data_IF_955667112110
#
_entry.id   IF_955667112110
#
_cell.length_a   1.000
_cell.length_b   1.000
_cell.length_c   1.000
_cell.angle_alpha   90.00
_cell.angle_beta   90.00
_cell.angle_gamma   90.00
#
_symmetry.space_group_name_H-M   'P 1'
#
loop_
_entity.id
_entity.type
_entity.pdbx_description
1 polymer ?
#
# COMPACT_ATOMS: atom_id res chain seq x y z
N UNK A 1 15.62 38.26 23.72
CA UNK A 1 15.75 37.99 22.09
C UNK A 1 16.85 37.02 21.66
N UNK A 2 16.51 36.12 21.79
CA UNK A 2 17.56 34.81 21.27
C UNK A 2 17.35 34.55 19.93
N UNK A 3 18.33 34.80 19.09
CA UNK A 3 18.59 34.05 17.83
C UNK A 3 18.80 32.87 17.21
N UNK A 4 17.97 32.31 16.92
CA UNK A 4 17.76 31.40 15.94
C UNK A 4 18.99 31.25 15.12
N UNK A 5 20.13 30.42 15.24
CA UNK A 5 21.33 30.09 14.53
C UNK A 5 20.46 29.42 12.96
N UNK A 6 20.14 29.76 11.92
CA UNK A 6 20.21 28.90 11.12
C UNK A 6 21.93 27.97 10.81
N UNK A 7 21.23 26.81 10.92
CA UNK A 7 22.48 25.76 10.61
C UNK A 7 22.75 25.96 8.99
N UNK A 8 23.48 26.61 8.26
CA UNK A 8 23.92 26.31 7.04
C UNK A 8 24.46 25.03 6.52
N UNK A 9 23.69 24.23 5.50
CA UNK A 9 23.98 23.02 4.60
C UNK A 9 25.64 22.95 4.69
N UNK A 10 26.55 23.77 4.88
CA UNK A 10 27.41 23.15 4.01
C UNK A 10 28.87 22.24 4.59
N UNK A 11 28.35 21.51 5.70
CA UNK A 11 29.19 20.89 6.32
C UNK A 11 29.21 19.37 6.42
N UNK A 12 27.94 18.69 5.51
CA UNK A 12 28.22 17.44 5.46
C UNK A 12 28.80 16.47 4.85
N UNK A 13 29.22 15.64 5.49
CA UNK A 13 30.41 14.30 4.03
C UNK A 13 29.15 14.50 2.78
N UNK A 14 30.02 13.77 2.10
CA UNK A 14 29.44 13.13 0.99
C UNK A 14 28.75 11.91 1.33
N UNK A 15 29.24 11.05 1.82
CA UNK A 15 28.59 9.72 2.91
C UNK A 15 27.08 10.49 3.54
N UNK A 16 27.29 11.31 4.31
CA UNK A 16 26.43 11.74 4.99
C UNK A 16 25.22 12.51 4.23
N UNK A 17 25.91 13.39 3.09
CA UNK A 17 24.28 13.46 2.36
C UNK A 17 23.84 12.18 1.37
N UNK A 18 24.49 11.21 1.09
CA UNK A 18 23.72 10.36 0.28
C UNK A 18 23.01 9.22 1.35
N UNK A 19 23.53 9.11 2.56
CA UNK A 19 22.72 8.07 3.89
C UNK A 19 21.26 9.34 3.85
N UNK A 20 21.59 10.72 3.94
CA UNK A 20 20.03 11.54 3.85
C UNK A 20 19.22 11.57 2.80
N UNK A 21 19.92 10.81 1.57
CA UNK A 21 19.41 10.85 0.17
C UNK A 21 18.73 9.10 0.07
N UNK A 22 19.37 8.50 1.06
CA UNK A 22 18.89 6.93 0.69
C UNK A 22 17.91 7.03 1.53
N UNK A 23 17.65 7.57 2.53
CA UNK A 23 16.70 7.75 3.67
C UNK A 23 15.60 8.43 2.99
N UNK A 24 15.67 9.54 2.42
CA UNK A 24 14.27 10.82 1.50
C UNK A 24 13.83 9.57 0.86
N UNK A 25 14.98 8.61 -0.51
CA UNK A 25 14.26 7.52 -1.31
C UNK A 25 13.47 6.44 -0.74
N UNK A 26 13.72 6.21 0.40
CA UNK A 26 13.48 5.17 1.33
C UNK A 26 12.09 5.58 1.90
N UNK A 27 12.08 6.99 2.45
CA UNK A 27 10.47 7.35 2.79
C UNK A 27 9.82 8.08 1.37
N UNK A 28 10.40 8.22 0.24
CA UNK A 28 9.24 8.30 -1.05
C UNK A 28 8.82 7.89 -1.64
N UNK A 29 9.38 5.98 -1.24
CA UNK A 29 9.42 5.05 -2.11
C UNK A 29 8.25 3.92 -1.85
N UNK A 30 7.04 4.65 -1.42
CA UNK A 30 6.12 3.75 -0.16
C UNK A 30 6.63 2.72 1.14
N UNK A 31 7.92 3.82 1.26
CA UNK A 31 8.20 2.83 2.55
C UNK A 31 7.46 3.37 4.05
N UNK A 32 6.42 4.09 3.89
CA UNK A 32 5.91 4.46 5.08
C UNK A 32 5.47 2.98 5.73
N UNK A 33 4.49 2.32 5.13
CA UNK A 33 3.62 1.49 5.92
C UNK A 33 4.42 -0.36 6.26
N UNK A 34 4.16 -0.78 6.33
CA UNK A 34 4.68 -2.47 6.76
C UNK A 34 3.18 -3.37 5.94
N UNK A 35 3.88 -4.08 5.40
CA UNK A 35 2.52 -5.12 4.48
C UNK A 35 2.66 -5.91 5.37
N UNK A 36 1.93 -7.29 5.75
CA UNK A 36 2.01 -8.53 6.30
C UNK A 36 2.29 -9.43 5.31
N UNK A 37 4.10 -9.83 5.47
CA UNK A 37 4.55 -10.82 4.32
C UNK A 37 3.64 -12.14 4.66
N UNK A 38 3.75 -13.24 4.06
CA UNK A 38 3.76 -14.25 3.67
C UNK A 38 4.56 -15.14 5.33
N UNK A 39 3.54 -15.60 6.12
CA UNK A 39 4.18 -15.72 7.42
C UNK A 39 3.58 -15.35 8.07
N UNK A 40 4.06 -14.57 9.31
CA UNK A 40 3.27 -14.18 10.52
C UNK A 40 4.12 -13.33 11.05
N UNK A 41 3.31 -11.87 10.78
CA UNK A 41 3.86 -10.25 11.14
C UNK A 41 2.98 -10.31 12.57
N UNK A 42 3.45 -10.11 13.52
CA UNK A 42 3.59 -9.38 14.86
C UNK A 42 3.28 -8.51 15.52
N UNK A 43 2.41 -7.73 15.69
CA UNK A 43 1.74 -6.46 16.01
C UNK A 43 1.53 -6.46 17.21
N UNK A 44 2.29 -5.33 18.23
CA UNK A 44 1.83 -4.27 19.76
C UNK A 44 1.07 -3.34 19.05
N UNK A 45 -0.61 -3.24 19.46
CA UNK A 45 -1.37 -2.45 18.57
C UNK A 45 -1.36 -1.18 19.91
N UNK A 46 -1.12 -0.07 19.30
CA UNK A 46 -1.15 0.86 20.30
C UNK A 46 -2.59 1.91 20.11
N UNK A 47 -2.91 2.77 20.83
CA UNK A 47 -4.45 3.25 20.52
C UNK A 47 -3.46 4.47 19.87
N UNK A 48 -4.83 5.10 19.28
CA UNK A 48 -4.88 6.13 18.55
C UNK A 48 -5.13 7.67 19.06
N UNK A 49 -5.59 7.51 20.12
CA UNK A 49 -6.12 8.45 21.37
C UNK A 49 -7.68 7.87 21.02
N UNK A 50 -7.86 8.35 22.55
CA UNK A 50 -9.61 8.38 22.44
C UNK A 50 -10.47 9.16 21.39
N UNK A 51 -11.72 8.71 21.47
CA UNK A 51 -12.44 8.72 20.40
C UNK A 51 -12.12 8.48 18.69
N UNK A 52 -10.91 8.16 18.22
CA UNK A 52 -10.48 7.59 17.61
C UNK A 52 -10.76 6.00 17.33
N UNK A 53 -11.07 5.40 16.08
CA UNK A 53 -11.16 3.99 16.32
C UNK A 53 -9.87 3.70 16.13
N UNK A 54 -9.56 2.30 15.66
CA UNK A 54 -8.06 1.39 15.85
C UNK A 54 -7.64 1.56 14.90
N UNK A 55 -8.16 2.09 13.76
CA UNK A 55 -7.58 2.06 12.08
C UNK A 55 -8.43 2.78 11.47
N UNK A 56 -7.63 3.68 10.38
CA UNK A 56 -7.75 4.18 9.64
C UNK A 56 -7.97 4.00 8.54
N UNK A 57 -9.01 4.05 7.97
CA UNK A 57 -9.75 3.94 6.60
C UNK A 57 -8.79 4.24 5.24
N UNK A 58 -8.65 3.61 4.80
CA UNK A 58 -7.83 5.02 3.35
C UNK A 58 -8.33 4.50 2.00
N UNK A 59 -8.20 5.06 1.06
CA UNK A 59 -8.46 4.85 -0.29
C UNK A 59 -7.22 4.81 -1.14
N UNK A 60 -6.80 3.51 -1.86
CA UNK A 60 -5.58 3.28 -2.87
C UNK A 60 -5.99 2.85 -3.99
N UNK A 61 -5.37 3.17 -4.74
CA UNK A 61 -5.18 3.19 -6.49
C UNK A 61 -3.68 2.13 -6.24
N UNK A 62 -3.83 0.58 -7.07
CA UNK A 62 -2.85 -0.11 -7.35
C UNK A 62 -2.81 -0.19 -9.18
N UNK A 63 -2.44 0.67 -9.77
CA UNK A 63 -3.02 0.64 -11.52
C UNK A 63 -2.24 -0.70 -11.81
N UNK A 64 -0.42 -0.46 -11.39
CA UNK A 64 -0.04 -1.54 -12.12
C UNK A 64 1.64 -1.46 -10.48
N UNK A 65 2.33 -2.63 -10.93
CA UNK A 65 3.48 -2.78 -9.91
C UNK A 65 4.50 -1.91 -10.56
N UNK A 66 4.65 -1.16 -11.27
CA UNK A 66 5.60 -0.06 -11.42
C UNK A 66 5.63 1.05 -10.40
N UNK A 67 4.33 1.83 -10.99
CA UNK A 67 3.45 2.78 -10.16
C UNK A 67 3.58 2.37 -8.69
N UNK A 68 3.25 0.97 -8.40
CA UNK A 68 2.68 0.50 -7.20
C UNK A 68 1.55 1.44 -6.67
N UNK A 69 1.17 1.44 -5.09
CA UNK A 69 0.68 1.75 -4.45
C UNK A 69 0.38 3.32 -4.37
N UNK A 70 -0.35 3.97 -4.71
CA UNK A 70 -0.79 5.58 -4.39
C UNK A 70 -1.95 5.44 -3.40
N UNK A 71 -1.88 6.34 -2.21
CA UNK A 71 -2.84 6.62 -1.09
C UNK A 71 -3.36 7.97 -1.66
N UNK A 72 -4.65 8.19 -2.01
CA UNK A 72 -5.47 8.96 -2.41
C UNK A 72 -6.03 9.85 -1.56
N UNK A 73 -5.39 11.10 -1.65
CA UNK A 73 -6.46 12.39 -0.94
C UNK A 73 -7.71 12.41 -0.68
N UNK A 74 -8.42 12.02 -1.27
CA UNK A 74 -9.55 11.64 -1.44
C UNK A 74 -10.16 10.85 0.05
N UNK A 75 -9.19 10.41 0.43
CA UNK A 75 -8.72 9.67 2.05
C UNK A 75 -9.71 10.83 3.55
N UNK A 76 -8.85 11.95 2.63
CA UNK A 76 -9.20 13.17 3.21
C UNK A 76 -9.83 14.26 2.98
N UNK A 77 -11.33 13.79 2.10
CA UNK A 77 -11.75 14.42 1.22
C UNK A 77 -12.06 15.70 0.26
N UNK A 78 -10.06 15.51 0.09
CA UNK A 78 -9.18 16.28 -0.28
C UNK A 78 -9.17 15.95 -2.31
N UNK A 79 -9.32 16.93 -3.28
CA UNK A 79 -9.24 16.81 -4.40
C UNK A 79 -7.74 15.42 -4.77
N UNK A 80 -8.26 14.70 -5.95
CA UNK A 80 -7.74 13.54 -6.52
C UNK A 80 -7.96 13.41 -7.83
N UNK A 81 -6.90 13.51 -8.78
CA UNK A 81 -6.78 13.57 -10.31
C UNK A 81 -7.21 11.51 -10.33
N UNK A 82 -6.15 10.96 -9.48
CA UNK A 82 -7.22 9.53 -9.96
C UNK A 82 -7.93 8.86 -9.79
N UNK A 83 -8.60 9.80 -8.94
CA UNK A 83 -10.27 9.52 -8.61
C UNK A 83 -11.41 10.53 -9.57
N UNK A 84 -10.77 11.36 -9.55
CA UNK A 84 -11.26 12.04 -11.26
C UNK A 84 -11.63 11.50 -12.31
N UNK A 85 -10.08 11.14 -12.65
CA UNK A 85 -10.11 10.28 -13.87
C UNK A 85 -10.82 8.64 -14.07
N UNK A 86 -11.07 8.28 -12.50
CA UNK A 86 -11.75 7.03 -12.85
C UNK A 86 -13.49 7.06 -12.58
N UNK A 87 -13.91 8.47 -11.94
CA UNK A 87 -14.77 8.44 -12.17
C UNK A 87 -15.55 9.09 -13.97
N UNK A 88 -14.57 10.12 -14.56
CA UNK A 88 -14.31 10.25 -15.66
C UNK A 88 -14.90 8.87 -17.15
N UNK A 89 -13.79 8.17 -16.66
CA UNK A 89 -13.91 6.77 -17.28
C UNK A 89 -14.87 5.97 -16.66
N UNK A 90 -15.37 5.85 -15.58
CA UNK A 90 -16.54 4.89 -15.21
C UNK A 90 -17.83 5.42 -16.04
N UNK A 91 -17.74 6.50 -16.07
CA UNK A 91 -19.05 7.06 -16.86
C UNK A 91 -19.61 7.37 -18.13
N UNK A 92 -18.18 6.66 -18.63
CA UNK A 92 -17.62 6.66 -20.04
C UNK A 92 -18.97 5.73 -21.41
N UNK A 93 -19.14 5.45 -22.18
CA UNK A 93 -19.86 5.19 -22.91
C UNK A 93 -18.84 4.08 -23.93
N UNK A 94 -18.03 4.38 -24.14
CA UNK A 94 -16.47 3.98 -24.64
C UNK A 94 -16.04 2.70 -24.24
N UNK A 95 -16.09 1.73 -24.44
CA UNK A 95 -15.66 0.25 -24.49
C UNK A 95 -14.42 0.27 -23.50
N UNK A 96 -13.56 0.76 -24.31
CA UNK A 96 -12.39 1.12 -23.63
C UNK A 96 -11.76 1.67 -22.87
N UNK A 97 -12.42 2.60 -22.23
CA UNK A 97 -12.35 3.63 -21.31
C UNK A 97 -12.83 3.20 -19.80
N UNK A 98 -13.89 2.15 -20.08
CA UNK A 98 -14.87 1.36 -19.22
C UNK A 98 -13.55 0.27 -18.81
N UNK A 99 -12.77 -0.26 -20.15
CA UNK A 99 -11.59 -1.43 -19.46
C UNK A 99 -10.59 -0.71 -18.64
N UNK A 100 -9.72 0.77 -19.06
CA UNK A 100 -9.20 1.52 -18.75
C UNK A 100 -9.55 1.44 -17.04
N UNK A 101 -10.74 1.65 -16.78
CA UNK A 101 -11.71 2.09 -15.33
C UNK A 101 -11.12 1.11 -14.23
N UNK A 102 -11.40 -0.36 -15.27
CA UNK A 102 -11.03 -1.40 -14.26
C UNK A 102 -9.67 -1.51 -13.94
N UNK A 103 -8.70 -0.43 -14.61
CA UNK A 103 -7.57 -0.68 -13.65
C UNK A 103 -7.31 0.25 -12.84
N UNK A 104 -8.31 1.61 -12.80
CA UNK A 104 -8.21 2.48 -11.79
C UNK A 104 -9.05 2.04 -10.51
N UNK A 105 -9.87 1.11 -10.57
CA UNK A 105 -10.55 0.69 -9.39
C UNK A 105 -10.16 1.32 -7.65
N UNK A 106 -10.85 1.71 -6.96
CA UNK A 106 -9.96 2.45 -5.70
C UNK A 106 -10.80 1.28 -4.74
N UNK A 107 -9.32 1.22 -3.75
CA UNK A 107 -9.47 0.12 -3.06
C UNK A 107 -9.47 0.67 -1.31
N UNK A 108 -10.34 0.17 -0.78
CA UNK A 108 -10.59 0.85 0.70
C UNK A 108 -9.73 -0.28 1.86
N UNK A 109 -8.61 0.40 1.96
CA UNK A 109 -7.43 -0.34 2.57
C UNK A 109 -7.55 0.00 4.63
N UNK A 110 -7.23 -0.63 5.09
CA UNK A 110 -6.84 -0.03 6.86
C UNK A 110 -5.56 0.48 7.13
N UNK A 111 -5.19 1.04 7.81
CA UNK A 111 -3.86 1.44 8.64
C UNK A 111 -4.23 1.47 10.33
N UNK A 112 -3.58 0.19 10.95
CA UNK A 112 -2.96 0.22 12.02
C UNK A 112 -1.98 0.70 12.62
N UNK A 113 -1.18 0.48 13.67
CA UNK A 113 -0.30 1.72 14.45
C UNK A 113 0.12 0.78 15.46
N UNK A 114 1.04 0.83 15.41
CA UNK A 114 1.82 0.22 16.31
C UNK A 114 3.14 -0.33 16.59
N UNK A 115 3.80 -0.97 17.35
CA UNK A 115 5.05 -1.41 17.46
C UNK A 115 5.12 -3.08 16.34
N UNK A 116 5.72 -3.16 15.75
CA UNK A 116 5.56 -4.40 14.57
C UNK A 116 7.23 -5.27 14.72
N UNK A 117 6.74 -6.35 15.28
CA UNK A 117 7.90 -7.43 15.47
C UNK A 117 7.92 -8.77 14.15
N UNK A 118 9.26 -8.61 13.94
CA UNK A 118 9.40 -9.87 13.30
C UNK A 118 9.17 -11.00 13.54
N UNK A 119 8.44 -11.82 13.08
CA UNK A 119 8.51 -13.38 13.43
C UNK A 119 8.40 -14.35 14.20
N UNK A 120 7.96 -13.90 15.52
CA UNK A 120 8.06 -14.10 17.08
C UNK A 120 9.67 -13.98 17.41
N UNK A 121 10.38 -13.51 17.04
CA UNK A 121 11.95 -13.61 17.65
C UNK A 121 12.21 -12.03 18.20
N UNK A 122 11.15 -10.95 18.15
CA UNK A 122 11.09 -9.85 18.75
C UNK A 122 11.27 -8.61 17.43
N UNK A 123 11.79 -7.60 18.11
CA UNK A 123 11.70 -6.51 17.16
C UNK A 123 12.20 -6.59 15.94
N UNK A 124 12.06 -6.20 14.52
CA UNK A 124 12.49 -5.86 13.31
C UNK A 124 13.73 -5.14 13.50
N UNK A 125 15.19 -5.70 13.47
CA UNK A 125 16.03 -4.52 13.52
C UNK A 125 15.74 -3.35 12.81
N UNK A 126 15.15 -3.10 11.81
CA UNK A 126 14.97 -1.79 11.00
C UNK A 126 14.30 -1.06 11.61
N UNK A 127 13.13 -1.36 12.49
CA UNK A 127 12.49 -0.70 13.10
C UNK A 127 12.72 0.02 14.39
N UNK A 128 14.00 -0.24 14.92
CA UNK A 128 14.56 0.46 16.14
C UNK A 128 13.51 1.32 17.39
N UNK A 129 12.14 0.12 17.43
CA UNK A 129 11.03 0.25 18.36
C UNK A 129 10.35 1.77 18.31
N UNK A 130 10.68 2.22 16.80
CA UNK A 130 9.64 3.31 16.43
C UNK A 130 8.37 2.69 15.89
N UNK A 131 7.09 3.84 16.03
CA UNK A 131 5.77 3.43 15.50
C UNK A 131 5.59 3.28 14.73
N UNK A 132 5.09 1.87 13.89
CA UNK A 132 4.90 1.35 12.69
C UNK A 132 3.37 1.83 11.90
N UNK A 133 3.21 2.19 10.87
CA UNK A 133 1.45 1.96 10.42
C UNK A 133 1.87 1.03 9.48
N UNK A 134 0.80 -0.33 9.89
CA UNK A 134 0.61 -1.66 8.70
C UNK A 134 -0.75 -1.70 8.17
N UNK A 135 -0.20 -1.67 6.78
CA UNK A 135 -1.37 -1.45 6.42
C UNK A 135 -2.19 -2.66 5.59
N UNK A 136 -3.42 -3.05 6.08
CA UNK A 136 -3.97 -4.36 6.10
C UNK A 136 -5.49 -3.97 4.71
N UNK A 137 -6.09 -5.50 4.92
CA UNK A 137 -6.94 -5.57 4.10
C UNK A 137 -8.47 -5.21 4.91
N UNK A 138 -9.64 -4.98 4.35
CA UNK A 138 -10.82 -4.54 5.53
C UNK A 138 -11.38 -6.19 6.01
N UNK A 139 -10.69 -7.28 5.42
CA UNK A 139 -11.42 -8.25 6.84
C UNK A 139 -10.57 -8.69 7.41
N UNK A 140 -9.03 -8.55 7.18
CA UNK A 140 -8.06 -8.47 8.38
C UNK A 140 -8.30 -7.27 9.85
N UNK A 141 -8.93 -6.08 9.39
CA UNK A 141 -9.47 -5.08 10.19
C UNK A 141 -10.30 -5.79 10.95
N UNK A 142 -11.43 -6.62 9.86
CA UNK A 142 -12.97 -6.90 10.46
C UNK A 142 -12.19 -7.99 12.08
N UNK A 143 -11.32 -8.93 11.23
CA UNK A 143 -10.86 -9.69 12.52
C UNK A 143 -10.12 -9.14 13.71
N UNK A 144 -9.66 -8.06 13.42
CA UNK A 144 -9.25 -7.08 14.61
C UNK A 144 -10.18 -6.48 15.44
N UNK A 145 -11.35 -5.84 14.85
CA UNK A 145 -12.22 -5.33 15.47
C UNK A 145 -13.48 -6.59 16.15
N UNK A 146 -13.44 -7.58 15.78
CA UNK A 146 -14.17 -8.79 16.41
C UNK A 146 -12.94 -9.14 17.51
N UNK A 147 -12.18 -9.02 17.61
CA UNK A 147 -10.77 -9.62 19.18
C UNK A 147 -10.89 -8.06 19.82
N UNK A 148 -11.13 -7.34 19.91
CA UNK A 148 -11.24 -6.31 20.37
C UNK A 148 -12.85 -6.22 21.03
N UNK A 149 -14.05 -6.36 20.68
CA UNK A 149 -15.21 -6.21 20.85
C UNK A 149 -15.35 -7.77 21.80
N UNK A 150 -14.87 -8.52 21.86
CA UNK A 150 -14.68 -9.85 22.70
C UNK A 150 -14.50 -9.66 23.74
N UNK A 151 -14.90 -8.78 24.75
CA UNK A 151 -14.23 -8.22 25.94
C UNK A 151 -14.50 -9.33 26.97
N UNK A 152 -15.43 -10.14 26.73
CA UNK A 152 -15.08 -11.77 27.69
C UNK A 152 -14.18 -12.18 27.86
N UNK A 153 -12.97 -12.64 26.44
CA UNK A 153 -12.19 -13.44 26.48
C UNK A 153 -10.99 -12.64 25.87
N UNK A 154 -11.08 -11.26 25.12
CA UNK A 154 -9.88 -10.83 24.80
C UNK A 154 -10.21 -9.15 25.49
N UNK A 155 -10.93 -8.68 25.07
CA UNK A 155 -10.83 -6.90 25.34
C UNK A 155 -10.10 -6.22 24.75
N UNK A 156 -10.05 -5.12 24.95
CA UNK A 156 -9.14 -3.91 24.47
C UNK A 156 -7.51 -3.91 24.55
N UNK A 157 -7.11 -4.74 23.28
CA UNK A 157 -5.81 -5.02 22.73
C UNK A 157 -4.70 -3.97 22.97
N UNK A 158 -4.82 -2.55 22.80
CA UNK A 158 -4.32 -1.87 22.82
C UNK A 158 -3.68 -1.19 24.42
N UNK A 159 -4.72 -1.39 25.71
CA UNK A 159 -4.04 -1.22 26.89
C UNK A 159 -2.80 -1.75 26.98
N UNK A 160 -2.00 -0.58 27.16
CA UNK A 160 -0.76 -0.17 27.72
C UNK A 160 0.04 -1.53 28.70
N UNK A 161 -0.97 -2.00 29.61
CA UNK A 161 -0.92 -2.73 31.10
C UNK A 161 -1.53 -4.24 30.65
N UNK A 162 -2.60 -4.14 30.51
CA UNK A 162 -3.69 -5.42 29.91
C UNK A 162 -3.45 -5.88 28.56
N UNK A 163 -3.17 -5.39 27.77
CA UNK A 163 -3.31 -5.13 26.47
C UNK A 163 -2.60 -6.49 25.43
N UNK A 164 -2.51 -7.21 24.67
CA UNK A 164 -1.85 -7.70 23.86
C UNK A 164 -1.69 -7.35 22.28
N UNK A 165 -0.70 -9.08 21.62
CA UNK A 165 -0.17 -8.55 20.67
C UNK A 165 -1.35 -8.94 19.83
N UNK A 166 -1.24 -8.95 18.63
CA UNK A 166 -1.94 -9.76 17.68
C UNK A 166 -1.10 -10.00 16.15
N UNK A 167 -1.33 -11.89 16.11
CA UNK A 167 -0.43 -12.29 14.78
C UNK A 167 -1.20 -12.05 13.72
N UNK A 168 -0.46 -11.71 12.61
CA UNK A 168 -1.76 -11.84 11.32
C UNK A 168 -0.63 -12.54 10.44
N UNK A 169 -1.36 -13.13 10.33
CA UNK A 169 -0.79 -14.68 9.67
C UNK A 169 -1.09 -14.77 7.85
N UNK A 170 -0.35 -14.76 6.98
CA UNK A 170 -0.56 -14.74 5.63
C UNK A 170 -0.26 -15.96 5.21
N UNK A 171 -0.79 -16.97 4.22
CA UNK A 171 -1.04 -17.46 3.51
C UNK A 171 -0.55 -17.34 1.97
N UNK A 172 0.25 -17.97 1.18
CA UNK A 172 -0.01 -17.72 -0.53
C UNK A 172 0.75 -16.51 -0.87
N UNK A 173 1.17 -16.52 -1.72
CA UNK A 173 2.06 -15.69 -2.34
C UNK A 173 1.12 -15.14 -3.74
N UNK A 174 0.28 -15.09 -3.73
CA UNK A 174 -0.33 -14.97 -5.34
C UNK A 174 -1.77 -14.05 -4.77
N UNK A 175 -2.49 -13.36 -6.38
CA UNK A 175 -3.19 -13.16 -6.00
C UNK A 175 -4.60 -13.54 -5.40
N UNK A 176 -4.65 -14.79 -6.21
CA UNK A 176 -6.22 -15.61 -5.94
C UNK A 176 -5.88 -16.62 -4.87
N UNK A 177 -4.68 -16.78 -4.10
CA UNK A 177 -4.35 -17.55 -3.31
C UNK A 177 -4.01 -17.14 -1.86
N UNK A 178 -3.73 -16.37 -1.55
CA UNK A 178 -3.62 -15.26 -0.51
C UNK A 178 -4.98 -15.65 0.98
N UNK A 179 -4.49 -16.38 1.22
CA UNK A 179 -5.46 -15.38 2.75
C UNK A 179 -4.99 -15.32 4.24
N UNK A 180 -5.58 -14.63 5.07
CA UNK A 180 -5.36 -14.21 6.28
C UNK A 180 -6.23 -14.61 7.23
N UNK A 181 -5.44 -14.84 8.59
CA UNK A 181 -6.20 -14.82 9.58
C UNK A 181 -5.64 -13.92 10.74
N UNK A 182 -5.78 -13.62 11.79
CA UNK A 182 -5.42 -12.65 13.02
C UNK A 182 -6.19 -13.83 14.16
N UNK A 183 -5.14 -13.51 15.03
CA UNK A 183 -5.14 -14.27 16.10
C UNK A 183 -4.37 -13.39 17.27
N UNK A 184 -4.95 -13.70 18.63
CA UNK A 184 -4.38 -12.67 19.79
C UNK A 184 -3.25 -13.65 20.13
N UNK A 185 -2.41 -13.01 20.79
CA UNK A 185 -1.24 -13.41 21.90
C UNK A 185 -1.81 -13.40 23.22
N UNK A 186 -0.80 -13.87 24.45
CA UNK A 186 -1.33 -13.70 25.93
C UNK A 186 -1.42 -12.14 26.07
N UNK A 187 -1.74 -11.76 27.07
CA UNK A 187 -1.58 -10.42 27.55
C UNK A 187 -0.10 -10.21 28.02
N UNK A 188 0.61 -9.04 28.20
CA UNK A 188 1.50 -9.06 28.09
C UNK A 188 1.74 -7.45 28.33
N UNK A 189 2.35 -6.86 29.42
CA UNK A 189 2.64 -5.35 29.92
C UNK A 189 3.58 -4.82 28.33
N UNK A 190 3.62 -3.69 28.53
CA UNK A 190 4.11 -2.98 27.30
C UNK A 190 5.25 -1.91 27.47
N UNK A 191 6.32 -2.48 27.57
CA UNK A 191 7.10 -1.35 28.27
C UNK A 191 7.58 -0.19 27.86
N UNK A 192 7.25 0.42 29.25
CA UNK A 192 7.32 1.95 29.09
C UNK A 192 7.37 3.20 28.31
N UNK A 193 8.67 2.63 27.58
CA UNK A 193 9.54 3.60 26.32
C UNK A 193 8.35 3.47 25.09
N UNK A 194 7.62 2.37 25.31
CA UNK A 194 6.80 2.43 24.10
C UNK A 194 5.49 2.80 24.01
N UNK A 195 5.06 3.05 25.64
CA UNK A 195 3.49 3.70 25.79
C UNK A 195 3.32 4.87 25.14
N UNK A 196 1.86 5.05 25.21
CA UNK A 196 1.62 6.39 24.68
C UNK A 196 0.20 5.99 23.22
N UNK A 197 -0.10 7.18 22.62
CA UNK A 197 -0.43 6.84 21.53
C UNK A 197 -0.14 7.74 20.23
N UNK A 198 -0.66 6.75 19.05
CA UNK A 198 -0.19 7.08 17.79
C UNK A 198 -0.76 7.54 16.50
N UNK A 199 -0.51 8.79 16.10
CA UNK A 199 -0.71 9.62 15.65
C UNK A 199 -1.32 8.73 13.61
N UNK A 200 -1.89 8.30 13.16
CA UNK A 200 -2.48 7.61 12.26
C UNK A 200 -2.42 8.48 11.32
N UNK A 201 -3.25 9.53 11.68
CA UNK A 201 -3.92 10.21 10.39
C UNK A 201 -2.31 11.19 9.98
N UNK A 202 -1.42 11.90 10.70
CA UNK A 202 -0.53 12.59 10.54
C UNK A 202 0.57 11.66 9.64
N UNK A 203 0.58 10.09 10.30
CA UNK A 203 1.92 9.40 9.43
C UNK A 203 0.78 8.94 8.02
N UNK A 204 -0.72 8.89 7.67
CA UNK A 204 -1.07 8.44 6.32
C UNK A 204 -1.02 9.87 5.53
N UNK A 205 -1.12 10.81 5.92
CA UNK A 205 -1.14 12.53 5.44
C UNK A 205 -0.02 12.38 4.82
N UNK A 206 1.31 11.96 5.52
CA UNK A 206 3.10 12.32 5.00
C UNK A 206 3.26 11.54 4.07
N UNK A 207 2.24 10.32 3.73
CA UNK A 207 2.36 9.42 2.36
C UNK A 207 1.58 9.82 1.17
N UNK A 208 0.54 10.82 1.23
CA UNK A 208 0.24 11.36 0.57
C UNK A 208 1.05 12.50 -0.47
N UNK A 209 0.89 11.89 -1.67
CA UNK A 209 2.06 13.21 -3.05
C UNK A 209 1.00 14.18 -2.88
N UNK A 210 1.70 15.51 -3.23
CA UNK A 210 1.17 16.22 -3.96
C UNK A 210 0.29 16.34 -5.25
N UNK A 211 -0.92 16.87 -5.56
CA UNK A 211 -1.61 16.67 -6.79
C UNK A 211 -0.99 16.82 -7.97
N UNK A 212 0.08 17.72 -8.30
CA UNK A 212 0.85 17.89 -9.26
C UNK A 212 1.32 16.10 -9.42
N UNK A 213 2.26 16.04 -8.03
CA UNK A 213 3.11 14.72 -8.33
C UNK A 213 2.48 13.70 -9.17
N UNK A 214 0.78 13.29 -8.30
CA UNK A 214 -0.51 12.00 -8.34
C UNK A 214 -0.88 12.20 -10.14
N UNK A 215 -1.03 14.35 -10.52
CA UNK A 215 -1.27 14.20 -12.29
C UNK A 215 -0.09 13.56 -13.11
N UNK A 216 1.29 14.03 -12.85
CA UNK A 216 2.01 13.19 -13.56
C UNK A 216 2.27 12.09 -13.31
N UNK A 217 2.06 11.07 -12.16
CA UNK A 217 1.80 9.80 -12.12
C UNK A 217 1.01 8.67 -12.57
N UNK A 218 -0.21 9.73 -12.89
CA UNK A 218 -1.85 9.41 -13.56
C UNK A 218 -0.92 9.28 -15.28
N UNK A 219 -0.71 10.58 -15.91
CA UNK A 219 -0.20 10.94 -17.14
C UNK A 219 1.06 9.77 -17.55
N UNK A 220 1.96 9.37 -17.19
CA UNK A 220 2.62 8.25 -16.72
C UNK A 220 2.31 6.93 -17.00
N UNK A 221 1.33 6.74 -15.98
CA UNK A 221 0.37 5.36 -16.26
C UNK A 221 -0.41 5.56 -17.91
N UNK A 222 -0.96 6.34 -17.86
CA UNK A 222 -1.97 6.32 -19.02
C UNK A 222 -1.50 6.39 -20.28
N UNK A 223 0.07 6.76 -20.74
CA UNK A 223 0.74 7.36 -21.97
C UNK A 223 1.36 5.39 -22.07
N UNK A 224 1.81 4.83 -21.12
CA UNK A 224 1.95 3.87 -20.92
C UNK A 224 1.34 2.21 -21.63
N UNK A 225 -0.22 2.71 -20.87
CA UNK A 225 -1.09 2.00 -21.27
C UNK A 225 -1.78 2.29 -23.06
N UNK A 226 -1.23 3.14 -23.41
CA UNK A 226 -1.62 3.32 -25.08
C UNK A 226 -0.74 3.02 -26.01
N UNK A 227 0.48 2.54 -25.09
CA UNK A 227 1.79 2.16 -25.77
C UNK A 227 1.91 0.32 -26.18
N UNK A 228 0.72 0.01 -24.93
CA UNK A 228 1.15 -1.73 -24.69
C UNK A 228 -0.33 -1.93 -25.39
N UNK A 229 -1.21 -1.16 -25.67
CA UNK A 229 -2.25 -1.66 -26.66
C UNK A 229 -2.06 -1.36 -27.96
N UNK A 230 -1.13 -0.62 -28.41
CA UNK A 230 -0.84 -0.35 -29.88
C UNK A 230 0.00 -1.58 -30.20
N UNK A 231 1.13 -1.90 -29.53
CA UNK A 231 2.09 -2.99 -29.41
C UNK A 231 1.28 -4.48 -29.74
N UNK A 232 -0.14 -4.46 -28.80
CA UNK A 232 -0.89 -5.79 -28.94
C UNK A 232 -1.60 -5.97 -30.18
N UNK A 233 -2.04 -4.69 -30.86
CA UNK A 233 -2.66 -4.89 -31.68
C UNK A 233 -1.65 -4.54 -33.40
N UNK A 234 -0.45 -4.58 -33.32
CA UNK A 234 0.68 -4.65 -34.08
C UNK A 234 0.92 -6.02 -34.34
N UNK A 235 1.01 -6.22 -32.77
CA UNK A 235 1.24 -8.39 -33.15
C UNK A 235 -0.12 -8.66 -33.50
N UNK A 236 -0.86 -8.93 -33.31
CA UNK A 236 -2.72 -9.16 -33.64
C UNK A 236 -2.37 -9.36 -35.00
N UNK A 237 -1.70 -8.21 -35.79
CA UNK A 237 -2.16 -8.14 -37.60
C UNK A 237 -0.55 -8.49 -38.09
N UNK A 238 0.51 -9.18 -37.25
CA UNK A 238 1.73 -9.41 -37.54
C UNK A 238 0.99 -11.29 -37.95
N UNK A 239 0.61 -11.88 -36.74
CA UNK A 239 -0.15 -13.20 -36.51
C UNK A 239 -1.03 -13.69 -37.92
N UNK A 240 -2.03 -12.38 -38.26
CA UNK A 240 -3.19 -12.39 -39.12
C UNK A 240 -2.87 -12.54 -40.11
N UNK A 241 -1.23 -11.77 -40.83
CA UNK A 241 -0.67 -12.07 -41.86
C UNK A 241 0.23 -12.75 -42.09
N UNK A 242 0.72 -13.56 -41.19
CA UNK A 242 1.46 -14.81 -41.55
C UNK A 242 0.44 -16.18 -41.08
N UNK A 243 -0.67 -16.07 -40.74
CA UNK A 243 -1.54 -17.34 -41.18
C UNK A 243 -2.32 -17.41 -42.53
N UNK A 244 -2.56 -16.28 -43.01
CA UNK A 244 -3.07 -15.90 -44.35
C UNK A 244 -1.76 -16.63 -45.43
N UNK A 245 -0.63 -16.17 -45.31
CA UNK A 245 0.90 -16.59 -46.29
C UNK A 245 0.78 -18.33 -45.70
N UNK A 246 0.50 -18.94 -44.84
CA UNK A 246 1.01 -20.38 -44.37
C UNK A 246 -0.66 -20.87 -44.95
N UNK A 247 -1.52 -20.51 -45.09
CA UNK A 247 -2.98 -20.99 -46.05
C UNK A 247 -2.47 -21.12 -47.60
N UNK A 248 -2.08 -20.01 -48.11
CA UNK A 248 -1.80 -20.05 -49.25
C UNK A 248 -0.49 -20.86 -50.06
N UNK A 249 0.07 -21.17 -49.13
CA UNK A 249 1.77 -22.27 -49.62
C UNK A 249 1.22 -23.84 -49.52
N UNK A 250 -0.24 -24.05 -49.02
CA UNK A 250 -0.63 -25.42 -48.90
C UNK A 250 -1.55 -25.67 -50.00
N UNK A 251 -1.97 -25.10 -50.78
CA UNK A 251 -2.79 -25.26 -51.97
C UNK A 251 -2.07 -25.44 -53.41
N UNK A 252 -1.16 -25.81 -53.14
CA UNK A 252 -0.31 -26.00 -54.76
C UNK A 252 0.52 -27.26 -54.78
N UNK A 253 0.31 -28.25 -53.72
CA UNK A 253 1.24 -29.53 -53.68
C UNK A 253 0.54 -30.71 -53.52
N UNK A 254 -1.05 -30.68 -54.59
CA UNK A 254 -1.36 -32.37 -54.92
C UNK A 254 -1.67 -32.21 -56.35
N UNK A 255 -0.85 -32.21 -57.36
CA UNK A 255 -1.70 -32.83 -58.19
C UNK A 255 -0.44 -32.78 -59.40
N UNK A 256 0.27 -34.08 -59.25
CA UNK A 256 1.31 -34.67 -60.10
C UNK A 256 1.84 -35.84 -60.04
#
# INVERSE_FOLDING_TARGET
MKKEKKLSSSGMSTRDKMLARKKKLQEKGGGGFVFPKEGVTRVRMKSPGDDKELGLEIIQFYPNPKIGGIISPATFEEPCPWMEKYQELKNSKDEADKELAKKLIPRRKYVIGGIVYEDEKGLHPDYNGEDKAVLISSGVYQDIIDLYLDEDDYGDMTDPIKGYDIKIQRTGSGKNDTTYSVRPCKPSKLDSKYRGTIDLEGIVRNQILSYDELENKLREFLNEDYEEDEEEVSQSKSKKKNKVKKVSHKKYRSDI
#
